data_IF_427143533084
#
_entry.id   IF_427143533084
#
_cell.length_a   1.000
_cell.length_b   1.000
_cell.length_c   1.000
_cell.angle_alpha   90.00
_cell.angle_beta   90.00
_cell.angle_gamma   90.00
#
_symmetry.space_group_name_H-M   'P 1'
#
loop_
_entity.id
_entity.type
_entity.pdbx_description
1 polymer ?
#
# COMPACT_ATOMS: atom_id res chain seq x y z
N UNK A 1 -8.80 16.08 -59.29
CA UNK A 1 -8.01 15.39 -57.84
C UNK A 1 -8.53 15.30 -56.65
N UNK A 2 -9.26 14.14 -56.46
CA UNK A 2 -10.17 13.65 -55.50
C UNK A 2 -9.50 13.45 -53.98
N UNK A 3 -10.83 13.79 -52.99
CA UNK A 3 -10.63 13.96 -52.02
C UNK A 3 -10.21 12.39 -51.06
N UNK A 4 -8.95 12.21 -50.06
CA UNK A 4 -9.24 11.20 -49.00
C UNK A 4 -9.73 11.29 -48.02
N UNK A 5 -10.96 10.91 -47.23
CA UNK A 5 -10.82 11.43 -46.06
C UNK A 5 -10.55 10.17 -45.37
N UNK A 6 -10.01 10.42 -44.57
CA UNK A 6 -9.88 9.55 -43.34
C UNK A 6 -10.30 8.87 -42.29
N UNK A 7 -11.03 7.99 -42.49
CA UNK A 7 -12.00 7.33 -41.26
C UNK A 7 -11.27 7.02 -40.36
N UNK A 8 -11.64 7.61 -39.06
CA UNK A 8 -11.41 6.79 -37.86
C UNK A 8 -12.19 5.43 -37.76
N UNK A 9 -11.18 4.53 -37.02
CA UNK A 9 -11.17 2.93 -37.81
C UNK A 9 -12.78 2.80 -36.20
N UNK A 10 -13.34 2.04 -36.92
CA UNK A 10 -14.65 1.33 -36.10
C UNK A 10 -14.50 0.57 -35.00
N UNK A 11 -13.17 -0.16 -34.87
CA UNK A 11 -12.85 -0.96 -33.25
C UNK A 11 -12.50 -0.20 -32.08
N UNK A 12 -12.36 1.17 -32.70
CA UNK A 12 -12.59 2.47 -31.31
C UNK A 12 -14.02 2.24 -30.44
N UNK A 13 -15.04 2.25 -30.95
CA UNK A 13 -16.52 2.51 -30.26
C UNK A 13 -17.18 1.46 -29.95
N UNK A 14 -16.27 0.10 -30.66
CA UNK A 14 -17.23 -1.23 -30.22
C UNK A 14 -16.31 -1.47 -29.06
N UNK A 15 -15.01 -0.99 -28.79
CA UNK A 15 -14.57 -1.57 -27.02
C UNK A 15 -15.15 -0.72 -26.18
N UNK A 16 -15.69 0.62 -26.29
CA UNK A 16 -16.16 1.38 -25.78
C UNK A 16 -17.57 1.09 -24.97
N UNK A 17 -18.23 0.41 -25.47
CA UNK A 17 -19.52 -0.19 -25.61
C UNK A 17 -19.39 -1.83 -25.00
N UNK A 18 -18.61 -2.24 -25.02
CA UNK A 18 -18.76 -3.46 -24.69
C UNK A 18 -17.89 -3.52 -23.03
N UNK A 19 -16.74 -2.51 -22.92
CA UNK A 19 -16.54 -1.92 -21.72
C UNK A 19 -17.24 -1.12 -20.61
N UNK A 20 -18.05 -1.23 -21.23
CA UNK A 20 -19.50 -0.23 -20.37
C UNK A 20 -20.13 -1.47 -19.92
N UNK A 21 -20.70 -2.31 -20.58
CA UNK A 21 -21.56 -4.06 -20.24
C UNK A 21 -20.77 -4.56 -19.59
N UNK A 22 -19.14 -4.70 -19.38
CA UNK A 22 -18.62 -5.65 -18.44
C UNK A 22 -18.32 -4.83 -17.15
N UNK A 23 -18.23 -3.68 -16.95
CA UNK A 23 -18.38 -2.62 -15.76
C UNK A 23 -19.69 -2.78 -15.17
N UNK A 24 -20.78 -2.95 -15.98
CA UNK A 24 -22.36 -3.30 -15.16
C UNK A 24 -22.59 -4.34 -14.14
N UNK A 25 -22.29 -5.68 -15.73
CA UNK A 25 -22.59 -7.23 -14.89
C UNK A 25 -21.53 -7.23 -13.72
N UNK A 26 -20.30 -6.54 -13.48
CA UNK A 26 -19.24 -6.35 -11.90
C UNK A 26 -20.33 -5.87 -10.75
N UNK A 27 -21.18 -4.56 -11.35
CA UNK A 27 -22.05 -4.22 -10.58
C UNK A 27 -23.50 -4.85 -9.59
N UNK A 28 -24.11 -6.11 -10.33
CA UNK A 28 -24.94 -6.40 -9.82
C UNK A 28 -24.77 -7.48 -9.38
N UNK A 29 -23.53 -7.98 -8.84
CA UNK A 29 -23.02 -9.25 -8.22
C UNK A 29 -23.00 -8.82 -6.44
N UNK A 30 -22.59 -7.35 -6.28
CA UNK A 30 -22.87 -6.74 -4.71
C UNK A 30 -23.98 -6.29 -4.34
N UNK A 31 -25.29 -6.73 -4.47
CA UNK A 31 -26.47 -7.05 -3.85
C UNK A 31 -27.33 -7.92 -3.54
N UNK A 32 -27.15 -8.71 -3.10
CA UNK A 32 -28.14 -9.32 -2.63
C UNK A 32 -28.38 -9.72 -0.78
N UNK A 33 -29.27 -9.27 -0.09
CA UNK A 33 -29.62 -9.00 1.13
C UNK A 33 -29.53 -10.48 1.63
N UNK A 34 -28.61 -10.57 2.73
CA UNK A 34 -28.92 -11.80 3.49
C UNK A 34 -30.02 -11.28 4.47
N UNK A 35 -30.98 -11.94 4.84
CA UNK A 35 -32.08 -12.34 5.79
C UNK A 35 -32.67 -13.82 5.60
N UNK A 36 -33.20 -14.22 6.70
CA UNK A 36 -33.60 -14.81 7.25
C UNK A 36 -33.08 -16.82 7.51
N UNK A 37 -32.89 -17.07 8.61
CA UNK A 37 -33.90 -17.93 9.35
C UNK A 37 -34.17 -19.39 8.71
N UNK A 38 -33.12 -20.21 9.53
CA UNK A 38 -33.06 -21.95 9.85
C UNK A 38 -35.22 -22.23 10.02
N UNK A 39 -34.65 -23.25 8.83
CA UNK A 39 -35.46 -24.25 9.04
C UNK A 39 -35.32 -25.58 7.99
N UNK A 40 -34.86 -26.55 9.30
CA UNK A 40 -35.09 -27.98 8.57
C UNK A 40 -36.14 -28.63 7.87
N UNK A 41 -35.80 -29.10 6.24
CA UNK A 41 -36.72 -30.51 6.23
C UNK A 41 -36.09 -31.12 5.39
N UNK A 42 -35.92 -32.60 5.60
CA UNK A 42 -35.48 -33.19 5.13
C UNK A 42 -35.90 -34.29 3.84
N UNK A 43 -35.10 -34.59 2.70
CA UNK A 43 -35.57 -35.34 1.43
C UNK A 43 -34.58 -35.95 1.04
N UNK A 44 -34.43 -37.44 1.04
CA UNK A 44 -33.51 -38.28 0.44
C UNK A 44 -33.84 -37.82 -1.75
N UNK A 45 -33.03 -37.73 -2.83
CA UNK A 45 -33.59 -38.24 -3.50
C UNK A 45 -31.50 -38.45 -3.98
N UNK A 46 -31.35 -39.72 -4.38
CA UNK A 46 -29.72 -39.81 -4.57
C UNK A 46 -29.70 -39.92 -6.39
N UNK A 47 -29.04 -39.34 -7.07
CA UNK A 47 -29.53 -39.40 -8.43
C UNK A 47 -28.50 -40.34 -9.28
N UNK A 48 -28.51 -40.85 -10.25
CA UNK A 48 -27.65 -42.09 -10.56
C UNK A 48 -26.27 -41.91 -11.20
N UNK A 49 -25.51 -40.90 -10.90
CA UNK A 49 -24.14 -40.84 -11.22
C UNK A 49 -23.09 -41.33 -10.98
N UNK A 50 -23.39 -42.15 -9.72
CA UNK A 50 -22.38 -42.71 -9.28
C UNK A 50 -21.85 -44.22 -9.57
N UNK A 51 -21.12 -44.21 -11.08
CA UNK A 51 -20.46 -45.04 -11.23
C UNK A 51 -19.17 -44.99 -12.38
N UNK A 52 -18.50 -44.17 -12.34
CA UNK A 52 -16.73 -44.88 -12.42
C UNK A 52 -16.24 -43.45 -11.91
N UNK A 53 -15.24 -44.25 -10.63
CA UNK A 53 -14.05 -43.41 -10.45
C UNK A 53 -13.33 -45.22 -9.24
N UNK A 54 -12.97 -45.71 -10.38
CA UNK A 54 -12.06 -46.25 -9.37
C UNK A 54 -10.49 -45.97 -10.29
N UNK A 55 -9.45 -45.14 -9.53
CA UNK A 55 -8.23 -45.88 -9.52
C UNK A 55 -7.43 -44.37 -8.51
N UNK A 56 -7.02 -44.93 -7.68
CA UNK A 56 -6.22 -43.97 -6.36
C UNK A 56 -7.29 -43.44 -5.48
N UNK A 57 -7.65 -44.18 -3.87
CA UNK A 57 -8.13 -43.75 -2.89
C UNK A 57 -7.69 -42.55 -2.34
N UNK A 58 -8.04 -41.65 -3.01
CA UNK A 58 -7.76 -39.98 -2.08
C UNK A 58 -8.41 -40.19 -0.81
N UNK A 59 -7.61 -39.71 0.28
CA UNK A 59 -7.95 -40.07 1.56
C UNK A 59 -9.33 -38.78 1.43
N UNK A 60 -10.03 -38.34 2.19
CA UNK A 60 -10.80 -37.71 3.03
C UNK A 60 -10.30 -36.13 3.36
N UNK A 61 -8.63 -36.37 4.01
CA UNK A 61 -8.19 -34.84 4.66
C UNK A 61 -7.18 -34.79 2.75
N UNK A 62 -7.41 -35.54 2.04
CA UNK A 62 -6.17 -35.09 0.59
C UNK A 62 -7.78 -34.58 -0.14
N UNK A 63 -8.66 -34.98 -0.02
CA UNK A 63 -10.09 -33.96 -0.50
C UNK A 63 -10.29 -32.63 0.07
N UNK A 64 -10.33 -32.74 1.07
CA UNK A 64 -10.49 -31.63 1.75
C UNK A 64 -9.06 -30.52 1.29
N UNK A 65 -7.81 -31.16 1.33
CA UNK A 65 -6.86 -30.25 1.25
C UNK A 65 -6.57 -29.38 -0.28
N UNK A 66 -7.17 -30.55 -1.61
CA UNK A 66 -7.85 -30.57 -2.91
C UNK A 66 -8.64 -29.76 -3.41
N UNK A 67 -10.13 -29.26 -2.22
CA UNK A 67 -10.77 -27.70 -2.00
C UNK A 67 -10.48 -26.95 -1.93
N UNK A 68 -9.09 -27.33 -0.62
CA UNK A 68 -9.09 -25.99 -0.23
C UNK A 68 -8.04 -25.28 -0.88
N UNK A 69 -7.25 -26.21 -2.11
CA UNK A 69 -6.47 -25.69 -3.17
C UNK A 69 -7.16 -25.23 -4.28
N UNK A 70 -8.47 -25.73 -4.55
CA UNK A 70 -9.14 -25.21 -5.76
C UNK A 70 -9.93 -23.84 -4.88
N UNK A 71 -10.37 -23.68 -4.06
CA UNK A 71 -10.69 -22.78 -3.33
C UNK A 71 -9.57 -21.46 -2.36
N UNK A 72 -8.47 -21.64 -3.29
CA UNK A 72 -7.82 -20.71 -2.96
C UNK A 72 -7.85 -19.51 -3.24
N UNK A 73 -8.27 -18.21 -2.71
CA UNK A 73 -9.20 -17.19 -3.50
C UNK A 73 -8.03 -16.02 -4.53
N UNK A 74 -8.02 -16.11 -5.44
CA UNK A 74 -7.42 -15.89 -6.57
C UNK A 74 -6.96 -14.26 -5.98
N UNK A 75 -5.69 -13.75 -5.43
CA UNK A 75 -4.75 -12.27 -5.35
C UNK A 75 -4.22 -11.56 -6.32
N UNK A 76 -4.85 -11.18 -7.59
CA UNK A 76 -4.75 -10.29 -8.56
C UNK A 76 -3.84 -9.05 -8.17
N UNK A 77 -4.06 -8.62 -6.73
CA UNK A 77 -3.65 -7.02 -6.35
C UNK A 77 -2.49 -7.93 -5.49
N UNK A 78 -0.76 -7.48 -6.13
CA UNK A 78 -0.02 -7.31 -5.64
C UNK A 78 0.59 -6.16 -5.48
N UNK A 79 1.13 -5.84 -3.84
CA UNK A 79 1.37 -4.57 -3.38
C UNK A 79 2.23 -3.93 -4.47
N UNK A 80 2.14 -2.78 -4.32
CA UNK A 80 2.66 -1.31 -5.68
C UNK A 80 4.21 -1.31 -5.08
N UNK A 81 4.78 -1.88 -4.29
CA UNK A 81 5.55 -1.95 -3.42
C UNK A 81 6.53 -3.33 -3.46
N UNK A 82 6.17 -4.30 -4.21
CA UNK A 82 6.77 -5.48 -4.47
C UNK A 82 8.36 -5.40 -4.90
N UNK A 83 8.75 -4.80 -5.65
CA UNK A 83 10.01 -4.36 -6.02
C UNK A 83 10.78 -3.85 -4.92
N UNK A 84 10.37 -3.39 -3.61
CA UNK A 84 11.67 -2.83 -2.41
C UNK A 84 10.68 -4.07 -1.46
N UNK A 85 10.61 -5.18 -2.03
CA UNK A 85 10.57 -6.21 -1.06
C UNK A 85 9.31 -6.84 -0.40
N UNK A 86 7.78 -6.01 -0.55
CA UNK A 86 6.66 -6.28 0.10
C UNK A 86 6.45 -7.43 -0.98
N UNK A 87 5.66 -8.67 -0.35
CA UNK A 87 5.45 -10.22 -0.82
C UNK A 87 3.68 -9.62 -0.32
N UNK A 88 3.30 -9.13 -0.20
CA UNK A 88 1.85 -9.03 0.12
C UNK A 88 0.83 -8.81 -1.26
N UNK A 89 0.01 -9.86 -1.06
CA UNK A 89 -1.00 -10.14 -2.70
C UNK A 89 -2.55 -10.15 -2.04
N UNK A 90 -3.32 -9.81 -2.39
CA UNK A 90 -4.47 -9.25 -1.82
C UNK A 90 -5.47 -9.80 -2.74
N UNK A 91 -6.52 -10.40 -2.74
CA UNK A 91 -7.82 -10.96 -3.20
C UNK A 91 -8.84 -9.66 -3.76
N UNK A 92 -8.78 -8.34 -2.51
CA UNK A 92 -10.11 -7.60 -2.98
C UNK A 92 -8.92 -6.32 -3.06
N UNK A 93 -9.53 -5.46 -3.94
CA UNK A 93 -8.89 -4.08 -4.31
C UNK A 93 -8.94 -3.10 -2.93
N UNK A 94 -10.19 -2.73 -2.35
CA UNK A 94 -9.97 -2.55 -1.20
C UNK A 94 -8.95 -2.49 -0.15
N UNK A 95 -8.85 -4.25 0.15
CA UNK A 95 -7.80 -4.72 0.99
C UNK A 95 -6.02 -4.08 0.67
N UNK A 96 -6.07 -4.32 -0.72
CA UNK A 96 -4.60 -3.96 -1.63
C UNK A 96 -4.36 -2.61 -0.93
N UNK A 97 -5.49 -1.32 -1.44
CA UNK A 97 -5.27 0.02 -1.65
C UNK A 97 -4.70 0.46 0.17
N UNK A 98 -5.78 0.09 0.91
CA UNK A 98 -5.47 -0.13 2.44
C UNK A 98 -4.15 -0.20 3.30
N UNK A 99 -3.62 -1.53 2.53
CA UNK A 99 -2.42 -1.83 2.50
C UNK A 99 -1.31 -1.10 2.24
N UNK A 100 -1.11 -0.75 1.13
CA UNK A 100 -0.30 0.01 0.84
C UNK A 100 -0.32 1.65 1.34
N UNK A 101 -1.60 2.25 1.56
CA UNK A 101 -1.18 3.49 2.34
C UNK A 101 -1.30 3.13 3.72
N UNK A 102 -1.58 2.17 4.54
CA UNK A 102 -1.62 2.27 6.12
C UNK A 102 -0.13 1.65 6.54
N UNK A 103 0.68 0.26 5.63
CA UNK A 103 1.64 -0.05 6.11
C UNK A 103 3.00 0.59 5.47
N UNK A 104 2.97 1.17 3.92
CA UNK A 104 3.90 1.64 3.47
C UNK A 104 4.16 3.25 3.58
N UNK A 105 2.64 3.76 3.32
CA UNK A 105 2.64 5.25 2.16
C UNK A 105 2.92 6.36 4.18
N UNK A 106 1.80 5.33 5.35
CA UNK A 106 1.27 5.87 6.90
C UNK A 106 1.59 8.12 6.62
N UNK A 107 0.21 8.13 5.63
CA UNK A 107 0.32 9.70 5.54
C UNK A 107 0.01 10.58 7.14
N UNK A 108 -0.49 9.47 8.18
CA UNK A 108 -0.75 10.49 9.32
C UNK A 108 -0.09 9.60 10.66
N UNK A 109 0.24 10.50 11.13
CA UNK A 109 0.53 9.34 12.71
C UNK A 109 0.26 10.17 13.60
N UNK A 110 0.50 9.53 14.72
CA UNK A 110 0.30 10.53 16.12
C UNK A 110 1.44 10.36 16.76
N UNK A 111 1.96 11.87 17.75
CA UNK A 111 3.33 11.63 18.51
C UNK A 111 2.68 12.49 19.70
N UNK A 112 2.99 11.93 20.78
CA UNK A 112 2.82 12.46 22.32
C UNK A 112 4.31 13.26 22.31
N UNK A 113 4.24 14.57 22.41
CA UNK A 113 5.27 15.66 22.88
C UNK A 113 5.26 15.93 24.01
N UNK A 114 4.79 15.30 25.32
CA UNK A 114 4.41 15.43 26.75
C UNK A 114 5.90 14.70 27.42
N UNK A 115 6.57 15.68 28.11
CA UNK A 115 8.16 15.53 28.68
C UNK A 115 7.77 14.62 29.38
N UNK A 116 6.58 14.25 30.18
CA UNK A 116 6.64 12.57 31.10
C UNK A 116 7.19 11.50 29.96
N UNK A 117 6.41 11.37 28.57
CA UNK A 117 6.06 10.66 28.03
C UNK A 117 7.68 10.09 26.72
N UNK A 118 8.46 11.81 27.03
CA UNK A 118 9.31 11.59 26.32
C UNK A 118 10.68 10.87 27.04
N UNK A 119 10.52 11.11 28.97
CA UNK A 119 11.72 10.60 29.53
C UNK A 119 11.43 9.18 29.50
N UNK A 120 10.43 8.72 29.47
CA UNK A 120 10.14 7.23 29.51
C UNK A 120 10.51 6.27 28.41
N UNK A 121 10.77 6.99 26.87
CA UNK A 121 11.98 6.68 25.82
C UNK A 121 13.07 5.93 25.97
N UNK A 122 13.69 5.59 26.93
CA UNK A 122 15.14 4.69 27.55
C UNK A 122 15.18 3.90 27.41
N UNK A 123 14.21 3.45 26.98
CA UNK A 123 14.49 1.51 26.30
C UNK A 123 14.05 1.40 25.25
N UNK A 124 15.09 1.68 24.18
CA UNK A 124 15.02 1.11 22.62
C UNK A 124 15.86 2.16 21.48
N UNK A 125 15.48 3.23 21.20
CA UNK A 125 15.57 3.90 20.39
C UNK A 125 16.60 5.30 20.67
N UNK A 126 17.80 6.01 20.50
CA UNK A 126 18.31 7.08 20.21
C UNK A 126 18.52 7.62 19.02
N UNK A 127 18.11 8.33 18.40
CA UNK A 127 18.60 9.14 17.33
C UNK A 127 19.23 10.73 17.90
N UNK A 128 20.42 10.88 17.26
CA UNK A 128 21.40 12.00 17.56
C UNK A 128 21.53 12.18 15.94
N UNK A 129 20.03 13.47 15.29
CA UNK A 129 20.26 14.50 14.44
C UNK A 129 19.51 14.95 14.21
N UNK A 130 20.05 16.69 14.31
CA UNK A 130 19.14 17.22 13.31
C UNK A 130 18.16 17.88 14.65
N UNK A 131 17.90 18.91 14.83
CA UNK A 131 17.22 19.81 15.67
C UNK A 131 15.65 19.43 15.43
N UNK A 132 15.05 18.63 15.40
CA UNK A 132 13.84 17.84 15.98
C UNK A 132 13.92 16.75 17.48
N UNK A 133 12.76 17.38 17.90
CA UNK A 133 13.48 17.06 19.56
C UNK A 133 12.92 15.12 19.31
N UNK A 134 14.05 14.82 19.82
CA UNK A 134 14.38 13.12 19.52
C UNK A 134 13.23 12.41 20.21
N UNK A 135 12.41 12.54 20.99
CA UNK A 135 11.95 12.18 22.28
C UNK A 135 10.21 12.39 22.09
N UNK A 136 9.77 11.50 22.15
CA UNK A 136 8.42 11.44 21.98
C UNK A 136 7.60 9.59 21.76
N UNK A 137 6.74 9.22 21.98
CA UNK A 137 5.76 8.03 21.97
C UNK A 137 4.94 8.42 20.22
N UNK A 138 5.14 7.49 19.65
CA UNK A 138 4.58 7.39 18.15
C UNK A 138 4.01 6.57 17.86
N UNK A 139 2.72 7.09 17.63
CA UNK A 139 2.14 5.60 17.36
C UNK A 139 1.15 5.78 14.95
N UNK A 140 0.94 4.65 15.16
CA UNK A 140 0.16 5.08 13.68
C UNK A 140 -0.94 4.71 13.60
N UNK A 141 -1.94 4.58 14.66
CA UNK A 141 -2.98 4.95 14.93
C UNK A 141 -3.41 5.83 16.03
N UNK A 142 -4.66 6.26 15.84
CA UNK A 142 -5.71 7.18 16.93
C UNK A 142 -5.86 6.59 18.45
N UNK A 143 -6.47 5.16 17.78
CA UNK A 143 -6.81 4.63 18.81
C UNK A 143 -5.52 4.59 20.21
N UNK A 144 -4.57 3.55 19.31
CA UNK A 144 -3.13 3.19 20.26
C UNK A 144 -3.02 4.40 20.89
N UNK A 145 -2.90 6.30 20.21
CA UNK A 145 -2.63 7.05 20.81
C UNK A 145 -3.81 7.70 21.93
N UNK A 146 -4.98 7.31 22.02
CA UNK A 146 -5.79 7.75 22.59
C UNK A 146 -6.22 6.99 23.74
N UNK A 147 -5.85 5.81 23.87
CA UNK A 147 -5.17 4.58 25.14
C UNK A 147 -4.42 5.13 25.89
N UNK A 148 -3.27 5.68 25.21
CA UNK A 148 -1.95 6.35 25.60
C UNK A 148 -1.99 7.73 26.24
N UNK A 149 -3.07 8.53 25.67
CA UNK A 149 -3.39 9.63 26.58
C UNK A 149 -4.09 9.75 27.58
N UNK A 150 -5.38 8.76 27.86
CA UNK A 150 -6.05 8.11 28.80
C UNK A 150 -5.30 7.55 29.90
N UNK A 151 -4.23 6.55 29.68
CA UNK A 151 -3.55 6.37 31.10
C UNK A 151 -2.71 7.04 31.22
N UNK A 152 -2.00 8.15 31.10
CA UNK A 152 -0.62 8.84 30.98
C UNK A 152 -1.02 10.47 31.44
N UNK A 153 -2.45 10.56 30.81
CA UNK A 153 -2.37 12.45 30.73
C UNK A 153 -3.45 12.51 31.53
N UNK A 154 -4.65 11.66 31.38
CA UNK A 154 -6.12 12.10 32.13
C UNK A 154 -6.22 11.44 32.94
N UNK A 155 -5.77 10.65 33.96
CA UNK A 155 -6.09 10.25 35.09
C UNK A 155 -6.49 10.74 36.52
N UNK A 156 -6.64 12.03 36.51
CA UNK A 156 -7.44 12.67 37.24
C UNK A 156 -7.82 14.19 37.00
N UNK A 157 -9.18 13.59 35.73
CA UNK A 157 -9.50 14.83 35.17
C UNK A 157 -10.73 14.18 35.61
N UNK A 158 -11.90 15.13 35.58
CA UNK A 158 -13.28 14.67 35.04
C UNK A 158 -13.66 14.52 33.76
N UNK A 159 -15.02 13.91 33.71
CA UNK A 159 -15.33 13.22 32.36
C UNK A 159 -15.62 14.07 31.22
N UNK A 160 -15.80 15.14 31.60
CA UNK A 160 -16.38 16.42 30.70
C UNK A 160 -15.14 17.31 30.42
N UNK A 161 -14.35 17.60 30.77
CA UNK A 161 -12.86 17.91 30.69
C UNK A 161 -12.23 16.91 29.98
N UNK A 162 -12.06 16.43 30.48
CA UNK A 162 -11.36 14.46 29.62
C UNK A 162 -11.91 14.56 28.20
N UNK A 163 -13.23 15.13 27.98
CA UNK A 163 -13.22 14.76 26.10
C UNK A 163 -12.55 15.93 25.24
N UNK A 164 -13.14 17.65 26.11
CA UNK A 164 -12.41 18.60 25.48
C UNK A 164 -11.04 18.47 25.71
N UNK A 165 -10.31 18.03 26.53
CA UNK A 165 -8.69 17.78 26.65
C UNK A 165 -8.28 16.33 25.52
N UNK A 166 -8.93 15.46 25.45
CA UNK A 166 -8.72 14.07 24.72
C UNK A 166 -8.79 14.60 23.35
N UNK A 167 -9.33 15.69 22.60
CA UNK A 167 -9.95 16.51 21.14
C UNK A 167 -8.50 17.15 21.00
N UNK A 168 -8.13 18.30 21.92
CA UNK A 168 -6.43 18.88 21.77
C UNK A 168 -5.89 18.20 21.92
N UNK A 169 -5.56 17.58 22.69
CA UNK A 169 -4.31 16.36 22.69
C UNK A 169 -4.39 15.72 20.93
N UNK A 170 -5.18 15.51 21.12
CA UNK A 170 -5.07 14.58 19.61
C UNK A 170 -4.87 15.36 18.59
N UNK A 171 -5.79 16.51 18.76
CA UNK A 171 -4.75 17.58 17.11
C UNK A 171 -3.92 17.71 17.15
N UNK A 172 -3.15 18.37 18.31
CA UNK A 172 -1.71 18.51 18.51
C UNK A 172 -0.45 17.58 18.43
N UNK A 173 -0.79 16.20 18.47
CA UNK A 173 -0.29 14.94 18.00
C UNK A 173 -0.13 14.50 17.27
N UNK A 174 -1.40 14.84 16.32
CA UNK A 174 -1.66 14.78 14.52
C UNK A 174 -0.18 14.96 14.20
N UNK A 175 0.40 14.54 13.01
CA UNK A 175 1.55 14.78 12.29
C UNK A 175 1.54 14.23 10.73
N UNK A 176 1.74 15.21 9.84
CA UNK A 176 1.65 14.60 8.15
C UNK A 176 3.39 14.12 8.01
N UNK A 177 3.00 12.83 7.93
CA UNK A 177 4.57 12.13 7.61
C UNK A 177 4.96 12.96 6.23
N UNK A 178 3.86 12.94 4.84
CA UNK A 178 4.21 13.11 3.30
C UNK A 178 3.42 13.36 2.75
N UNK A 179 3.62 14.03 1.86
CA UNK A 179 2.34 13.89 0.43
C UNK A 179 2.04 12.87 -0.65
N UNK A 180 0.89 12.84 -1.18
CA UNK A 180 0.82 11.63 -1.86
C UNK A 180 1.53 12.97 -3.27
N UNK A 181 1.76 11.79 -4.48
CA UNK A 181 2.50 12.28 -5.70
C UNK A 181 0.96 12.89 -6.13
N UNK A 182 1.34 14.25 -6.49
CA UNK A 182 0.59 15.16 -7.63
C UNK A 182 0.45 14.58 -9.24
N UNK A 183 1.19 14.07 -9.68
CA UNK A 183 1.36 13.53 -11.05
C UNK A 183 2.30 12.07 -11.04
N UNK A 184 1.16 11.37 -11.88
CA UNK A 184 1.72 9.84 -11.61
C UNK A 184 1.09 9.40 -12.65
N UNK A 185 1.79 8.33 -13.82
CA UNK A 185 2.06 7.75 -14.88
C UNK A 185 1.89 6.21 -14.87
N UNK A 186 0.76 5.71 -15.69
CA UNK A 186 1.07 4.09 -15.44
C UNK A 186 1.85 3.49 -15.96
N UNK A 187 2.05 2.42 -15.68
CA UNK A 187 3.34 1.43 -16.16
C UNK A 187 3.12 0.30 -17.04
N UNK A 188 1.59 0.51 -16.64
CA UNK A 188 1.69 -0.76 -17.63
C UNK A 188 2.06 -0.93 -19.57
N UNK A 189 2.14 -1.85 -20.01
CA UNK A 189 2.72 -1.56 -21.46
C UNK A 189 1.99 -1.18 -22.04
N UNK A 190 1.63 -0.55 -23.42
CA UNK A 190 0.95 0.34 -23.88
C UNK A 190 0.00 1.27 -23.23
N UNK A 191 -0.01 1.57 -21.84
CA UNK A 191 -1.10 2.66 -21.43
C UNK A 191 -0.42 3.84 -21.14
N UNK A 192 -0.61 4.78 -21.62
CA UNK A 192 0.38 6.34 -21.85
C UNK A 192 -0.70 6.93 -20.74
N UNK A 193 -1.56 6.45 -20.11
CA UNK A 193 -2.57 7.20 -19.12
C UNK A 193 -1.54 8.33 -17.75
N UNK A 194 -1.34 9.62 -18.30
CA UNK A 194 -1.45 10.06 -16.89
C UNK A 194 -2.44 10.83 -15.90
N UNK A 195 -2.79 11.03 -14.76
CA UNK A 195 -2.72 11.43 -13.77
C UNK A 195 -2.14 12.64 -13.10
N UNK A 196 -3.13 13.42 -13.07
CA UNK A 196 -2.44 15.16 -12.05
C UNK A 196 -3.57 15.67 -11.30
N UNK A 197 -3.21 16.35 -10.00
CA UNK A 197 -4.16 17.08 -9.43
C UNK A 197 -4.00 16.06 -7.88
N UNK A 198 -4.48 16.02 -6.97
CA UNK A 198 -5.06 16.15 -6.10
C UNK A 198 -5.36 14.77 -5.77
N UNK A 199 -5.71 14.25 -6.65
CA UNK A 199 -6.60 12.85 -6.77
C UNK A 199 -5.90 11.87 -7.68
N UNK A 200 -4.43 12.74 -7.86
CA UNK A 200 -3.60 11.97 -8.77
C UNK A 200 -3.27 10.20 -8.45
N UNK A 201 -3.26 10.55 -7.40
CA UNK A 201 -2.81 8.87 -6.27
C UNK A 201 -3.91 7.91 -6.31
N UNK A 202 -4.75 8.52 -6.02
CA UNK A 202 -6.54 7.60 -6.26
C UNK A 202 -6.65 7.37 -7.59
N UNK A 203 -6.99 8.15 -7.90
CA UNK A 203 -7.04 7.91 -9.52
C UNK A 203 -6.35 7.19 -10.51
N UNK A 204 -4.88 7.05 -10.11
CA UNK A 204 -3.74 5.97 -10.55
C UNK A 204 -3.85 4.74 -9.86
N UNK A 205 -4.27 4.43 -8.94
CA UNK A 205 -4.54 3.24 -7.90
C UNK A 205 -5.68 2.67 -8.43
N UNK A 206 -6.83 3.46 -8.11
CA UNK A 206 -7.76 3.09 -9.13
C UNK A 206 -7.34 2.52 -10.71
N UNK A 207 -6.38 2.73 -11.45
CA UNK A 207 -6.53 2.50 -12.93
C UNK A 207 -5.61 1.02 -12.45
N UNK A 208 -4.45 0.94 -12.10
CA UNK A 208 -3.75 0.46 -11.57
C UNK A 208 -4.45 -0.98 -11.53
N UNK A 209 -5.47 -0.98 -10.49
CA UNK A 209 -6.41 -2.72 -10.33
C UNK A 209 -6.93 -3.12 -11.45
N UNK A 210 -7.27 -2.21 -12.76
CA UNK A 210 -7.69 -2.53 -13.96
C UNK A 210 -6.48 -3.71 -14.17
N UNK A 211 -5.71 -2.55 -14.69
CA UNK A 211 -4.30 -3.76 -14.98
C UNK A 211 -4.20 -4.79 -14.47
N UNK A 212 -4.17 -4.81 -13.22
CA UNK A 212 -3.46 -6.23 -12.32
C UNK A 212 -4.45 -7.08 -12.47
N UNK A 213 -6.11 -6.93 -12.34
CA UNK A 213 -7.19 -7.83 -13.06
C UNK A 213 -7.08 -8.20 -14.36
N UNK A 214 -6.96 -7.86 -15.17
CA UNK A 214 -6.79 -7.92 -16.75
C UNK A 214 -5.27 -9.10 -16.81
N UNK A 215 -4.13 -8.37 -15.96
CA UNK A 215 -2.96 -9.38 -16.35
C UNK A 215 -3.16 -10.60 -15.77
N UNK A 216 -4.17 -10.76 -14.39
CA UNK A 216 -4.48 -12.05 -13.63
C UNK A 216 -5.22 -13.16 -15.01
N UNK A 217 -6.10 -12.34 -15.27
CA UNK A 217 -6.82 -13.30 -16.68
C UNK A 217 -6.13 -13.27 -17.77
N UNK A 218 -4.99 -12.84 -18.02
CA UNK A 218 -4.21 -12.82 -19.02
C UNK A 218 -4.09 -12.46 -20.47
N UNK A 219 -4.69 -11.23 -20.21
CA UNK A 219 -5.38 -10.40 -21.15
C UNK A 219 -4.31 -9.17 -21.50
N UNK A 220 -3.62 -9.10 -20.60
CA UNK A 220 -2.35 -8.15 -20.62
C UNK A 220 -1.04 -8.82 -19.75
N UNK A 221 0.33 -8.02 -20.14
CA UNK A 221 1.16 -8.48 -19.24
C UNK A 221 1.11 -8.06 -17.66
N UNK A 222 2.33 -8.67 -16.94
CA UNK A 222 2.00 -8.31 -15.64
C UNK A 222 2.90 -6.90 -15.56
N UNK A 223 2.22 -6.28 -14.34
CA UNK A 223 2.39 -4.66 -14.38
C UNK A 223 3.18 -4.80 -13.57
N UNK A 224 4.92 -4.16 -14.15
CA UNK A 224 6.21 -3.65 -13.29
C UNK A 224 5.80 -2.39 -12.83
N UNK A 225 5.58 -2.56 -10.98
CA UNK A 225 5.62 -1.65 -10.68
C UNK A 225 7.09 -1.06 -9.61
N UNK A 226 7.72 0.13 -9.86
CA UNK A 226 8.66 0.60 -9.19
C UNK A 226 9.93 0.32 -10.12
N UNK A 227 11.07 0.59 -9.70
CA UNK A 227 12.66 0.14 -10.31
C UNK A 227 12.91 0.73 -11.65
N UNK A 228 13.21 0.03 -12.31
CA UNK A 228 12.92 1.20 -13.99
C UNK A 228 12.28 0.87 -14.60
N UNK A 229 10.74 -0.10 -14.41
CA UNK A 229 9.64 -0.11 -15.08
C UNK A 229 8.74 0.72 -14.79
N UNK A 230 9.05 1.29 -13.78
CA UNK A 230 7.90 2.57 -13.25
C UNK A 230 8.77 3.70 -12.13
N UNK A 231 9.56 4.57 -13.38
CA UNK A 231 10.26 5.27 -12.56
C UNK A 231 9.47 6.59 -11.68
N UNK A 232 8.47 6.88 -12.19
CA UNK A 232 7.28 7.91 -11.47
C UNK A 232 7.04 7.64 -10.19
N UNK A 233 6.70 6.15 -9.79
CA UNK A 233 6.31 5.57 -8.69
C UNK A 233 7.67 5.77 -7.74
N UNK A 234 9.02 5.19 -8.55
CA UNK A 234 10.28 5.34 -7.88
C UNK A 234 10.89 6.20 -7.12
N UNK A 235 10.63 7.49 -8.33
CA UNK A 235 10.89 9.04 -7.39
C UNK A 235 10.50 9.37 -6.61
N UNK A 236 9.33 9.22 -6.47
CA UNK A 236 8.04 9.89 -5.70
C UNK A 236 8.50 9.21 -4.56
N UNK A 237 8.81 7.36 -4.06
CA UNK A 237 8.86 6.94 -2.99
C UNK A 237 10.08 7.06 -2.09
N UNK A 238 11.24 7.37 -3.56
CA UNK A 238 12.74 7.57 -2.41
C UNK A 238 12.61 9.05 -2.21
N UNK A 239 12.30 9.60 -2.41
CA UNK A 239 12.42 11.24 -2.30
C UNK A 239 12.77 11.52 -0.87
N UNK A 240 13.11 12.10 0.28
CA UNK A 240 13.87 12.22 1.39
C UNK A 240 12.51 12.60 2.05
N UNK A 241 11.48 13.49 1.77
CA UNK A 241 10.15 13.76 2.20
C UNK A 241 8.97 12.54 2.73
N UNK A 242 9.22 11.94 1.72
CA UNK A 242 8.47 10.42 1.48
C UNK A 242 8.97 9.19 2.01
N UNK A 243 10.25 9.33 1.85
CA UNK A 243 11.13 7.84 2.22
C UNK A 243 10.55 6.42 2.42
N UNK A 244 9.84 5.87 1.57
CA UNK A 244 9.36 4.42 1.82
C UNK A 244 10.42 3.67 1.07
N UNK A 245 11.01 3.99 -0.02
CA UNK A 245 11.40 2.83 -0.70
C UNK A 245 13.10 3.38 -0.69
N UNK A 246 14.04 2.44 -0.41
CA UNK A 246 15.97 3.37 -0.43
C UNK A 246 16.34 2.80 -1.33
N UNK A 247 17.34 3.11 -2.17
CA UNK A 247 17.73 2.15 -3.34
C UNK A 247 19.19 1.30 -2.32
N UNK A 248 19.59 0.12 -2.23
CA UNK A 248 20.37 -0.74 -1.69
C UNK A 248 21.23 -1.19 -2.86
N UNK A 249 22.32 -2.16 -2.52
CA UNK A 249 23.26 -2.97 -3.30
C UNK A 249 21.92 -4.08 -3.84
N UNK A 250 22.04 -4.09 -4.87
CA UNK A 250 21.35 -5.03 -5.67
C UNK A 250 19.69 -4.80 -5.70
N UNK A 251 19.40 -3.45 -5.41
CA UNK A 251 18.07 -2.84 -5.80
C UNK A 251 17.15 -2.22 -5.00
N UNK A 252 16.15 -2.46 -4.59
CA UNK A 252 15.54 -1.05 -3.36
C UNK A 252 14.86 -2.00 -2.23
N UNK A 253 15.03 -1.53 -1.22
CA UNK A 253 14.37 -1.75 0.20
C UNK A 253 13.22 -0.69 0.45
N UNK A 254 12.00 -1.67 1.57
CA UNK A 254 11.52 -0.86 2.01
C UNK A 254 12.26 -0.44 3.09
N UNK A 255 11.84 1.03 3.56
CA UNK A 255 11.78 1.91 4.66
C UNK A 255 10.50 1.90 5.75
N UNK A 256 10.66 1.50 7.21
CA UNK A 256 9.23 1.86 7.64
C UNK A 256 9.33 3.13 8.16
N UNK A 257 8.20 3.16 7.67
CA UNK A 257 7.92 5.15 7.65
C UNK A 257 8.29 5.79 9.00
N UNK A 258 8.04 5.03 10.03
CA UNK A 258 8.22 5.82 10.88
C UNK A 258 9.67 4.85 12.25
N UNK A 259 10.21 4.70 11.43
CA UNK A 259 11.38 4.15 11.91
C UNK A 259 13.13 4.79 11.16
N UNK A 260 12.65 5.48 10.53
CA UNK A 260 13.55 6.10 10.18
C UNK A 260 13.75 7.74 10.12
N UNK A 261 13.16 8.41 11.50
CA UNK A 261 13.77 9.54 12.05
C UNK A 261 15.31 9.45 12.53
N UNK A 262 15.75 8.44 11.92
CA UNK A 262 16.82 7.97 12.69
C UNK A 262 18.21 8.08 12.17
N UNK A 263 18.55 8.17 10.69
CA UNK A 263 19.32 7.75 9.80
C UNK A 263 19.35 9.03 9.04
N UNK A 264 19.83 10.11 9.22
CA UNK A 264 20.27 11.27 8.40
C UNK A 264 22.14 11.76 8.85
N UNK A 265 22.51 10.17 9.04
CA UNK A 265 24.20 10.44 9.38
C UNK A 265 24.77 9.88 8.07
N UNK A 266 25.34 10.13 6.97
CA UNK A 266 25.68 9.85 6.43
C UNK A 266 26.83 11.33 5.40
N UNK A 267 28.12 11.13 6.44
CA UNK A 267 29.07 11.43 6.58
C UNK A 267 29.21 12.43 4.51
N UNK A 268 29.92 13.96 5.00
CA UNK A 268 30.48 14.43 3.70
C UNK A 268 32.14 13.94 3.94
N UNK A 269 32.75 13.75 2.80
CA UNK A 269 33.73 13.18 2.77
C UNK A 269 34.59 15.03 2.43
N UNK A 270 35.09 15.23 3.69
CA UNK A 270 35.87 16.33 3.73
C UNK A 270 37.27 16.31 3.91
N UNK A 271 38.26 16.59 2.39
CA UNK A 271 39.47 16.94 2.71
C UNK A 271 40.78 15.74 2.42
N UNK A 272 40.73 14.86 1.34
CA UNK A 272 42.70 14.80 1.39
C UNK A 272 42.88 15.84 1.47
N UNK A 273 43.71 16.23 2.23
CA UNK A 273 45.29 16.81 2.32
C UNK A 273 46.26 16.19 1.56
N UNK A 274 46.51 16.25 0.49
CA UNK A 274 47.97 15.91 -0.20
C UNK A 274 48.88 16.74 -0.76
N UNK A 275 49.84 17.41 0.11
CA UNK A 275 51.21 17.47 -0.87
C UNK A 275 51.42 18.55 -1.64
N UNK A 276 52.17 19.80 -1.28
CA UNK A 276 52.63 20.68 -2.21
C UNK A 276 54.01 21.16 -0.90
N UNK A 277 55.27 20.43 -1.35
CA UNK A 277 55.88 20.94 -0.73
C UNK A 277 57.20 20.73 -1.32
N UNK A 278 58.14 21.45 -2.51
CA UNK A 278 58.74 21.79 -3.62
C UNK A 278 59.81 22.41 -3.20
N UNK A 279 60.70 22.07 -2.18
CA UNK A 279 62.26 22.46 -2.07
C UNK A 279 62.75 24.02 -2.52
N UNK A 280 63.78 24.66 -1.89
CA UNK A 280 64.88 24.37 -2.35
C UNK A 280 65.81 24.68 -0.75
N UNK A 281 67.21 24.67 -1.46
CA UNK A 281 68.30 23.88 -0.75
C UNK A 281 69.42 25.06 -0.95
N UNK A 282 70.02 25.19 0.96
CA UNK A 282 71.63 25.51 0.38
C UNK A 282 72.54 24.33 0.79
#
# INVERSE_FOLDING_TARGET
MEARENKPSLLRHRWAKEKDAILTELRTVDSAPTDCTAQSLSTSFASPFDLKRSQYGITHREQLAFDKHIETPIRPFICVFHYAGCNKTFSKKNEWKRHVLKQHICLEYYRCDDMKCTAATRSGTTCRANNLPAHGKVFRRKDLHMQHVRRMHLLNINAHQTQEAMTELQQRALRTRCQLPLNMTCPAENCDLVFSGDKAWDDWMEHAARHLLAAHEGLEPEVGFGGSQDTCLTEWAQHADVNVARRVQGGWALNDPLQDCDLVVRSSPSSSVCDEDAKEPA
#
